data_IF_336290538923
#
_entry.id   IF_336290538923
#
_cell.length_a   1.000
_cell.length_b   1.000
_cell.length_c   1.000
_cell.angle_alpha   90.00
_cell.angle_beta   90.00
_cell.angle_gamma   90.00
#
_symmetry.space_group_name_H-M   'P 1'
#
loop_
_entity.id
_entity.type
_entity.pdbx_description
1 polymer ?
#
# COMPACT_ATOMS: atom_id res chain seq x y z
N UNK A 1 13.63 -2.99 44.95
CA UNK A 1 12.97 -4.09 44.41
C UNK A 1 13.50 -4.34 42.88
N UNK A 2 13.68 -5.44 42.35
CA UNK A 2 13.80 -5.68 40.86
C UNK A 2 12.52 -6.00 40.37
N UNK A 3 12.22 -4.58 39.17
CA UNK A 3 11.14 -4.63 38.72
C UNK A 3 10.52 -6.15 38.31
N UNK A 4 9.84 -6.94 38.36
CA UNK A 4 9.06 -7.99 38.10
C UNK A 4 8.77 -7.98 36.78
N UNK A 5 10.27 -8.38 35.73
CA UNK A 5 9.28 -7.70 34.19
C UNK A 5 8.77 -9.15 33.50
N UNK A 6 7.61 -9.51 33.35
CA UNK A 6 6.84 -9.81 32.63
C UNK A 6 6.95 -9.80 30.77
N UNK A 7 7.19 -10.55 30.08
CA UNK A 7 6.94 -10.40 28.70
C UNK A 7 5.97 -11.36 27.98
N UNK A 8 5.24 -11.07 26.94
CA UNK A 8 4.05 -12.17 26.46
C UNK A 8 4.08 -11.61 25.19
N UNK A 9 4.88 -11.59 24.25
CA UNK A 9 4.84 -11.92 22.45
C UNK A 9 3.79 -13.02 22.24
N UNK A 10 3.02 -12.22 21.31
CA UNK A 10 1.82 -12.95 20.59
C UNK A 10 1.71 -12.54 19.41
N UNK A 11 1.66 -13.55 18.20
CA UNK A 11 1.12 -13.23 16.83
C UNK A 11 0.45 -14.33 16.20
N UNK A 12 -0.87 -13.78 15.85
CA UNK A 12 -1.67 -14.96 15.25
C UNK A 12 -2.57 -14.09 14.86
N UNK A 13 -3.23 -15.61 14.19
CA UNK A 13 -4.17 -14.82 13.41
C UNK A 13 -5.79 -16.03 13.28
N UNK A 14 -6.80 -15.65 12.96
CA UNK A 14 -7.97 -16.98 12.54
C UNK A 14 -8.70 -16.54 11.18
N UNK A 15 -7.79 -17.37 10.85
CA UNK A 15 -8.15 -17.53 9.28
C UNK A 15 -9.01 -18.70 8.56
N UNK A 16 -9.00 -19.28 7.61
CA UNK A 16 -9.83 -20.11 7.19
C UNK A 16 -9.65 -21.52 7.82
N UNK A 17 -8.53 -21.98 8.06
CA UNK A 17 -8.01 -23.17 8.28
C UNK A 17 -7.61 -23.22 9.55
N UNK A 18 -8.73 -22.46 10.33
CA UNK A 18 -8.23 -21.90 11.90
C UNK A 18 -7.31 -21.30 12.68
N UNK A 19 -6.88 -21.62 13.84
CA UNK A 19 -6.32 -20.25 14.43
C UNK A 19 -4.78 -20.64 14.35
N UNK A 20 -3.86 -19.90 13.67
CA UNK A 20 -2.36 -19.98 13.23
C UNK A 20 -1.97 -19.30 14.90
N UNK A 21 -0.86 -19.35 15.29
CA UNK A 21 -0.27 -18.62 16.25
C UNK A 21 1.25 -18.59 16.78
N UNK A 22 1.79 -17.54 16.97
CA UNK A 22 3.09 -18.25 17.77
C UNK A 22 3.22 -16.71 19.07
N UNK A 23 3.48 -18.28 19.77
CA UNK A 23 3.32 -17.08 21.64
C UNK A 23 4.79 -17.87 22.18
N UNK A 24 5.53 -16.50 22.77
CA UNK A 24 6.61 -16.75 23.66
C UNK A 24 6.27 -15.80 25.02
N UNK A 25 5.93 -16.65 25.83
CA UNK A 25 5.96 -16.04 27.38
C UNK A 25 7.53 -15.93 28.75
N UNK A 26 7.65 -14.72 28.74
CA UNK A 26 8.98 -15.00 29.51
C UNK A 26 8.43 -14.72 30.40
N UNK A 27 8.39 -14.88 31.83
CA UNK A 27 8.25 -14.88 33.28
C UNK A 27 9.34 -14.52 34.19
N UNK A 28 9.43 -13.83 35.21
CA UNK A 28 10.09 -12.67 36.31
C UNK A 28 11.47 -14.11 36.41
N UNK A 29 10.84 -15.17 36.76
CA UNK A 29 12.13 -16.29 37.28
C UNK A 29 12.75 -16.72 36.18
N UNK A 30 12.79 -16.31 35.21
CA UNK A 30 13.10 -16.72 33.60
C UNK A 30 13.26 -17.45 32.86
N UNK A 31 11.74 -18.29 33.46
CA UNK A 31 10.48 -19.20 32.51
C UNK A 31 10.38 -18.82 31.20
N UNK A 32 11.20 -19.38 30.39
CA UNK A 32 10.06 -18.81 28.69
C UNK A 32 9.20 -20.27 28.55
N UNK A 33 8.13 -20.28 28.23
CA UNK A 33 7.13 -20.62 27.43
C UNK A 33 7.10 -20.29 26.12
N UNK A 34 7.14 -21.74 25.11
CA UNK A 34 6.88 -21.54 23.84
C UNK A 34 6.02 -21.77 23.13
N UNK A 35 4.74 -21.35 22.35
CA UNK A 35 3.72 -22.28 22.15
C UNK A 35 3.67 -21.89 20.45
N UNK A 36 3.46 -23.07 19.55
CA UNK A 36 3.55 -22.81 18.10
C UNK A 36 2.29 -23.60 17.80
N UNK A 37 1.33 -23.01 16.98
CA UNK A 37 -0.09 -23.32 16.06
C UNK A 37 0.14 -23.04 14.77
N UNK A 38 1.03 -23.49 14.06
CA UNK A 38 0.61 -23.39 12.36
C UNK A 38 -0.35 -23.93 11.53
N UNK A 39 -1.11 -25.20 12.07
CA UNK A 39 -1.68 -25.94 11.14
C UNK A 39 -0.83 -26.35 10.03
N UNK A 40 0.08 -26.49 10.15
CA UNK A 40 0.76 -26.69 8.52
C UNK A 40 0.45 -28.03 8.03
N UNK A 41 0.04 -28.77 7.43
CA UNK A 41 -0.45 -30.00 7.24
C UNK A 41 -0.60 -30.63 7.79
N UNK A 42 -1.86 -30.45 9.17
CA UNK A 42 -2.39 -30.93 10.16
C UNK A 42 -1.36 -31.34 11.09
N UNK A 43 -0.25 -30.10 11.11
CA UNK A 43 0.76 -30.33 12.36
C UNK A 43 0.09 -30.49 14.06
N UNK A 44 0.41 -30.81 14.87
CA UNK A 44 0.03 -30.77 16.61
C UNK A 44 0.58 -29.61 16.93
N UNK A 45 -0.04 -28.98 17.87
CA UNK A 45 0.67 -27.65 18.44
C UNK A 45 1.92 -27.93 19.05
N UNK A 46 2.51 -27.28 18.80
CA UNK A 46 4.30 -27.67 19.61
C UNK A 46 3.93 -26.67 20.80
N UNK A 47 4.49 -27.22 22.21
CA UNK A 47 4.42 -26.82 23.16
C UNK A 47 6.10 -26.86 23.99
N UNK A 48 7.16 -25.54 24.08
CA UNK A 48 8.19 -25.96 24.83
C UNK A 48 8.22 -25.37 26.48
N UNK A 49 8.47 -25.60 27.23
CA UNK A 49 9.54 -25.16 28.08
C UNK A 49 11.05 -24.53 28.91
N UNK A 50 11.21 -24.17 28.69
CA UNK A 50 13.09 -24.30 29.28
C UNK A 50 13.39 -22.41 30.44
N UNK A 51 14.35 -22.63 30.67
CA UNK A 51 14.84 -21.55 31.35
C UNK A 51 16.27 -20.43 30.58
N UNK A 52 15.72 -19.63 30.62
CA UNK A 52 16.98 -18.01 30.26
C UNK A 52 17.46 -17.53 31.50
N UNK A 53 18.63 -17.40 30.78
CA UNK A 53 20.05 -16.54 31.80
C UNK A 53 18.91 -15.70 31.85
N UNK A 54 19.60 -14.94 33.40
CA UNK A 54 19.10 -12.97 33.35
C UNK A 54 19.69 -12.10 32.29
N UNK A 55 20.91 -12.74 31.83
CA UNK A 55 21.44 -11.59 30.59
C UNK A 55 20.55 -11.46 29.54
N UNK A 56 19.68 -13.06 28.55
CA UNK A 56 18.86 -12.85 28.30
C UNK A 56 17.53 -11.94 28.36
N UNK A 57 16.93 -11.72 29.86
CA UNK A 57 16.15 -11.34 30.33
C UNK A 57 16.09 -9.53 30.35
N UNK A 58 17.63 -9.49 30.56
CA UNK A 58 18.12 -8.07 30.53
C UNK A 58 17.79 -7.10 29.06
N UNK A 59 18.15 -8.31 28.26
CA UNK A 59 18.36 -8.12 26.68
C UNK A 59 16.79 -7.73 26.11
N UNK A 60 15.61 -8.64 26.33
CA UNK A 60 14.60 -8.26 26.12
C UNK A 60 13.93 -6.94 26.48
N UNK A 61 14.52 -6.72 27.92
CA UNK A 61 14.02 -5.24 28.16
C UNK A 61 14.63 -3.95 27.46
N UNK A 62 15.60 -4.02 27.65
CA UNK A 62 16.55 -3.34 26.73
C UNK A 62 15.68 -3.00 25.58
N UNK A 63 15.66 -3.88 24.92
CA UNK A 63 15.30 -3.96 22.93
C UNK A 63 13.38 -3.11 23.59
N UNK A 64 12.53 -3.90 24.31
CA UNK A 64 11.65 -3.11 24.61
C UNK A 64 11.44 -1.66 24.99
N UNK A 65 12.52 -1.22 25.69
CA UNK A 65 12.60 0.08 26.45
C UNK A 65 13.03 1.08 25.05
N UNK A 66 13.82 0.55 24.42
CA UNK A 66 14.79 1.19 22.97
C UNK A 66 13.52 1.26 22.10
N UNK A 67 13.08 0.35 21.78
CA UNK A 67 12.01 0.29 20.67
C UNK A 67 10.81 1.41 21.09
N UNK A 68 10.29 1.87 21.80
CA UNK A 68 9.00 3.14 22.65
C UNK A 68 8.01 1.66 22.04
N UNK A 69 8.07 0.42 21.69
CA UNK A 69 6.99 0.23 21.41
C UNK A 69 5.29 -0.11 22.31
N UNK A 70 5.77 0.44 23.39
CA UNK A 70 5.01 0.41 24.68
C UNK A 70 3.87 2.04 24.68
N UNK A 71 4.64 3.02 23.74
CA UNK A 71 4.28 4.28 23.65
C UNK A 71 3.37 4.36 22.55
N UNK A 72 3.06 3.13 21.58
CA UNK A 72 2.41 2.77 20.18
C UNK A 72 0.64 2.13 20.52
N UNK A 73 -0.16 2.91 20.03
CA UNK A 73 -1.51 1.93 19.52
C UNK A 73 -1.81 1.43 18.27
N UNK A 74 -2.46 0.43 18.08
CA UNK A 74 -2.77 -0.28 16.99
C UNK A 74 -4.11 -0.02 17.02
N UNK A 75 -5.37 0.86 18.18
CA UNK A 75 -6.58 0.77 17.63
C UNK A 75 -7.30 1.18 16.43
N UNK A 76 -6.03 2.15 15.89
CA UNK A 76 -6.41 2.65 14.36
C UNK A 76 -5.62 2.13 13.45
N UNK A 77 -5.06 1.01 13.40
CA UNK A 77 -4.70 -0.10 12.01
C UNK A 77 -5.66 -0.50 11.68
N UNK A 78 -6.09 -1.10 10.27
CA UNK A 78 -6.59 -1.79 9.57
C UNK A 78 -7.11 -3.22 9.69
N UNK A 79 -8.17 -3.71 10.37
CA UNK A 79 -8.28 -5.00 10.65
C UNK A 79 -7.89 -5.99 9.54
N UNK A 80 -6.72 -7.25 9.83
CA UNK A 80 -5.99 -7.63 9.17
C UNK A 80 -7.14 -8.40 8.56
N UNK A 81 -7.05 -8.31 6.59
CA UNK A 81 -8.00 -9.05 5.88
C UNK A 81 -7.36 -10.40 6.09
N UNK A 82 -8.53 -11.17 5.61
CA UNK A 82 -8.30 -12.50 5.76
C UNK A 82 -7.35 -13.31 3.95
N UNK A 83 -6.80 -12.46 3.55
CA UNK A 83 -6.32 -12.47 2.26
C UNK A 83 -4.98 -11.88 2.06
N UNK A 84 -4.23 -11.25 2.64
CA UNK A 84 -3.48 -10.02 2.12
C UNK A 84 -3.57 -9.17 1.50
N UNK A 85 -4.82 -9.05 1.24
CA UNK A 85 -5.39 -7.86 0.65
C UNK A 85 -5.55 -6.75 1.36
N UNK A 86 -4.85 -4.89 0.58
CA UNK A 86 -4.84 -4.48 1.16
C UNK A 86 -5.20 -3.17 -0.38
N UNK A 87 -6.17 -2.35 0.61
CA UNK A 87 -6.54 -1.25 -0.96
C UNK A 87 -5.77 0.19 -0.33
N UNK A 88 -5.39 0.50 -1.52
CA UNK A 88 -4.39 2.08 -1.58
C UNK A 88 -4.71 2.74 -2.91
N UNK A 89 -5.41 3.81 -2.06
CA UNK A 89 -5.86 4.55 -2.78
C UNK A 89 -5.12 5.79 -3.21
N UNK A 90 -4.28 6.15 -4.42
CA UNK A 90 -4.17 7.30 -4.88
C UNK A 90 -4.72 8.45 -4.92
N UNK A 91 -4.23 9.28 -4.22
CA UNK A 91 -5.09 10.73 -4.72
C UNK A 91 -4.02 11.85 -5.27
N UNK A 92 -4.57 12.51 -6.46
CA UNK A 92 -3.95 13.43 -6.56
C UNK A 92 -4.54 14.94 -5.96
N UNK A 93 -3.95 15.87 -6.12
CA UNK A 93 -3.72 17.57 -5.90
C UNK A 93 -3.23 18.13 -6.75
N UNK A 94 -3.72 19.24 -7.63
CA UNK A 94 -3.25 20.04 -8.47
C UNK A 94 -4.00 21.24 -8.06
N UNK A 95 -3.32 22.25 -9.02
CA UNK A 95 -4.44 23.70 -9.76
C UNK A 95 -4.75 23.74 -10.86
N UNK A 96 -5.97 23.73 -11.19
CA UNK A 96 -6.35 23.95 -12.27
C UNK A 96 -6.89 25.28 -12.54
N UNK A 97 -6.63 25.89 -13.63
CA UNK A 97 -6.91 26.80 -14.93
C UNK A 97 -7.70 26.74 -15.92
N UNK A 98 -8.90 27.05 -15.79
CA UNK A 98 -10.17 27.12 -16.81
C UNK A 98 -10.19 25.22 -17.46
N UNK A 99 -10.22 24.57 -16.47
CA UNK A 99 -10.07 22.79 -16.54
C UNK A 99 -11.40 22.43 -15.98
N UNK A 100 -11.42 21.05 -16.39
CA UNK A 100 -12.56 20.08 -15.53
C UNK A 100 -12.01 18.76 -15.81
N UNK A 101 -12.75 17.46 -15.72
CA UNK A 101 -12.58 16.24 -16.48
C UNK A 101 -10.97 15.72 -16.38
N UNK A 102 -10.07 16.42 -15.44
CA UNK A 102 -9.23 15.72 -16.26
C UNK A 102 -9.24 14.64 -15.51
N UNK A 103 -8.64 13.56 -16.53
CA UNK A 103 -8.88 11.55 -16.06
C UNK A 103 -7.84 11.09 -17.33
N UNK A 104 -7.46 10.30 -16.80
CA UNK A 104 -6.50 8.99 -17.23
C UNK A 104 -7.67 8.13 -18.41
N UNK A 105 -6.71 8.46 -20.13
CA UNK A 105 -7.42 7.99 -20.93
C UNK A 105 -7.02 6.86 -21.40
N UNK A 106 -8.16 5.57 -22.04
CA UNK A 106 -7.36 4.75 -22.35
C UNK A 106 -6.95 3.24 -21.55
N UNK A 107 -7.35 2.10 -22.07
CA UNK A 107 -7.14 0.96 -20.88
C UNK A 107 -5.16 0.11 -21.04
N UNK A 108 -4.87 1.42 -21.96
CA UNK A 108 -3.20 1.30 -21.91
C UNK A 108 -2.82 2.37 -21.30
N UNK A 109 -3.50 3.38 -20.63
CA UNK A 109 -2.40 4.40 -19.64
C UNK A 109 -1.67 3.58 -18.81
N UNK A 110 -0.82 3.83 -18.61
CA UNK A 110 0.64 3.92 -17.96
C UNK A 110 0.85 4.33 -16.46
N UNK A 111 0.24 3.90 -15.37
CA UNK A 111 0.33 4.44 -13.49
C UNK A 111 2.12 3.79 -13.16
N UNK A 112 2.53 4.91 -13.56
CA UNK A 112 4.22 4.79 -13.42
C UNK A 112 4.56 4.61 -11.60
N UNK A 113 4.61 3.94 -10.82
CA UNK A 113 4.92 3.37 -9.54
C UNK A 113 6.15 3.12 -9.31
N UNK A 114 6.71 3.41 -8.13
CA UNK A 114 7.29 2.74 -6.97
C UNK A 114 6.77 1.96 -6.38
N UNK A 115 7.44 0.67 -6.14
CA UNK A 115 6.70 -0.51 -5.30
C UNK A 115 7.80 -0.76 -3.91
N UNK A 116 6.60 -1.17 -2.99
CA UNK A 116 7.21 -1.44 -1.79
C UNK A 116 6.61 -3.05 -1.55
N UNK A 117 7.79 -3.99 -1.09
CA UNK A 117 7.58 -5.32 -0.44
C UNK A 117 7.03 -5.36 0.70
N UNK A 118 5.59 -5.05 0.66
CA UNK A 118 4.94 -5.49 2.20
C UNK A 118 5.71 -6.36 3.23
N UNK A 119 6.74 -7.81 2.73
CA UNK A 119 7.43 -8.45 3.49
C UNK A 119 8.54 -8.46 4.09
N UNK A 120 9.60 -7.58 3.16
CA UNK A 120 11.02 -6.94 3.67
C UNK A 120 11.08 -5.72 2.90
N UNK A 121 10.06 -5.28 2.55
CA UNK A 121 10.24 -3.33 2.79
C UNK A 121 11.38 -2.94 1.57
N UNK A 122 11.93 -3.73 0.50
CA UNK A 122 12.48 -3.55 -0.65
C UNK A 122 11.48 -2.47 -1.43
N UNK A 123 11.92 -1.41 -2.01
CA UNK A 123 11.50 -0.55 -2.57
C UNK A 123 12.34 -0.87 -4.19
N UNK A 124 11.71 -0.95 -5.23
CA UNK A 124 11.73 -0.88 -6.91
C UNK A 124 12.66 0.29 -7.09
N UNK A 125 13.86 0.19 -7.28
CA UNK A 125 14.57 0.98 -7.98
C UNK A 125 14.62 1.93 -9.35
N UNK A 126 13.50 1.37 -10.58
CA UNK A 126 13.36 1.86 -11.29
C UNK A 126 11.87 2.40 -11.31
N UNK A 127 11.29 3.36 -11.97
CA UNK A 127 9.55 3.10 -11.76
C UNK A 127 9.48 1.88 -13.02
N UNK A 128 8.01 1.27 -12.49
CA UNK A 128 7.40 0.39 -13.26
C UNK A 128 5.96 1.01 -13.69
N UNK A 129 5.49 0.33 -14.93
CA UNK A 129 4.35 1.14 -14.89
C UNK A 129 3.35 -0.22 -14.99
N UNK A 130 1.77 -0.56 -14.77
CA UNK A 130 0.61 -1.00 -14.69
C UNK A 130 0.00 -0.10 -15.40
N UNK A 131 -0.93 -1.12 -16.18
CA UNK A 131 -1.80 -0.95 -17.23
C UNK A 131 -3.30 -1.79 -16.59
N UNK A 132 -4.64 -0.89 -17.29
CA UNK A 132 -5.87 -1.85 -16.97
C UNK A 132 -5.86 -2.67 -18.06
N UNK A 133 -5.32 -2.97 -19.19
CA UNK A 133 -5.20 -4.12 -20.06
C UNK A 133 -4.33 -4.99 -19.92
N UNK A 134 -3.83 -4.91 -18.60
CA UNK A 134 -2.47 -6.14 -18.39
C UNK A 134 -3.34 -7.10 -17.66
N UNK A 135 -3.74 -8.14 -17.71
CA UNK A 135 -4.35 -8.92 -16.97
C UNK A 135 -3.05 -9.93 -16.52
N UNK A 136 -3.23 -10.49 -15.81
CA UNK A 136 -2.12 -11.92 -15.46
C UNK A 136 -2.70 -12.79 -14.22
N UNK A 137 -2.93 -14.15 -14.61
CA UNK A 137 -3.85 -14.83 -13.88
C UNK A 137 -3.01 -15.38 -12.31
N UNK A 138 -3.68 -14.84 -11.17
CA UNK A 138 -3.12 -15.36 -9.60
C UNK A 138 -2.73 -17.13 -9.71
N UNK A 139 -2.02 -17.77 -9.44
CA UNK A 139 -2.05 -19.11 -8.34
C UNK A 139 -2.71 -19.61 -7.88
N UNK A 140 -3.77 -20.46 -8.05
CA UNK A 140 -4.52 -20.84 -6.87
C UNK A 140 -6.00 -20.24 -7.34
N UNK A 141 -6.37 -20.05 -8.36
CA UNK A 141 -7.98 -19.84 -8.48
C UNK A 141 -8.40 -18.22 -7.68
N UNK A 142 -7.01 -17.03 -7.42
CA UNK A 142 -7.38 -15.70 -6.79
C UNK A 142 -7.64 -14.83 -7.29
N UNK A 143 -8.21 -14.74 -9.14
CA UNK A 143 -8.01 -14.21 -9.96
C UNK A 143 -7.27 -13.76 -11.12
N UNK A 144 -7.24 -12.62 -11.00
CA UNK A 144 -6.03 -11.83 -12.19
C UNK A 144 -5.69 -10.67 -11.06
N UNK A 145 -4.49 -10.45 -11.90
CA UNK A 145 -3.81 -8.94 -11.54
C UNK A 145 -3.02 -8.39 -12.34
N UNK A 146 -3.01 -6.60 -12.75
CA UNK A 146 -2.20 -5.94 -13.84
C UNK A 146 -0.89 -6.20 -13.19
N UNK A 147 0.12 -6.56 -12.33
CA UNK A 147 1.21 -7.16 -12.25
C UNK A 147 1.39 -8.37 -11.20
N UNK A 148 2.00 -9.44 -11.83
CA UNK A 148 2.70 -9.87 -10.90
C UNK A 148 4.43 -10.03 -10.69
N UNK A 149 5.10 -10.22 -9.56
CA UNK A 149 6.35 -9.95 -9.75
C UNK A 149 6.73 -10.91 -8.44
N UNK A 150 8.63 -11.43 -8.33
CA UNK A 150 8.79 -11.82 -7.67
C UNK A 150 10.13 -10.89 -6.86
N UNK A 151 9.81 -10.21 -5.66
CA UNK A 151 10.58 -9.57 -4.43
C UNK A 151 12.08 -10.09 -4.98
N UNK A 152 13.25 -9.25 -5.54
CA UNK A 152 14.70 -9.05 -5.73
C UNK A 152 15.63 -10.02 -4.79
N UNK A 153 15.00 -9.47 -3.31
CA UNK A 153 15.08 -9.57 -1.91
C UNK A 153 15.02 -10.60 -1.49
N UNK A 154 13.68 -10.83 -0.98
CA UNK A 154 13.29 -12.14 -0.41
C UNK A 154 12.38 -13.47 -0.99
N UNK A 155 12.30 -13.08 -2.52
CA UNK A 155 11.78 -14.22 -3.57
C UNK A 155 10.53 -14.11 -3.31
N UNK A 156 9.37 -13.38 -2.49
CA UNK A 156 7.72 -13.44 -2.16
C UNK A 156 7.49 -12.77 -3.73
N UNK A 157 6.61 -14.05 -3.98
CA UNK A 157 5.85 -13.04 -4.89
C UNK A 157 4.45 -12.23 -4.64
N UNK A 158 4.59 -11.10 -5.43
CA UNK A 158 3.62 -10.19 -4.67
C UNK A 158 2.84 -10.09 -5.93
N UNK A 159 1.64 -8.92 -6.06
CA UNK A 159 1.05 -8.70 -7.07
C UNK A 159 -0.15 -7.50 -6.46
N UNK A 160 -0.31 -6.46 -7.14
CA UNK A 160 -0.70 -5.29 -7.38
C UNK A 160 -1.64 -5.26 -8.90
N UNK A 161 -3.04 -4.93 -8.79
CA UNK A 161 -4.51 -5.01 -9.49
C UNK A 161 -5.22 -3.11 -9.83
N UNK A 162 -5.24 -2.87 -10.85
CA UNK A 162 -6.09 -1.98 -11.07
C UNK A 162 -7.08 -1.60 -10.53
N UNK A 163 -8.18 -1.08 -9.47
CA UNK A 163 -9.24 -0.96 -9.91
C UNK A 163 -10.06 -0.11 -10.89
N UNK A 164 -10.26 -1.14 -12.48
CA UNK A 164 -11.08 -0.22 -13.00
C UNK A 164 -12.14 0.68 -12.54
N UNK A 165 -13.20 0.29 -11.63
CA UNK A 165 -14.58 1.19 -11.03
C UNK A 165 -13.95 1.82 -10.32
N UNK A 166 -13.13 2.28 -9.70
CA UNK A 166 -12.21 2.79 -8.70
C UNK A 166 -12.36 4.45 -9.23
N UNK A 167 -11.48 4.32 -10.56
CA UNK A 167 -11.16 5.45 -11.61
C UNK A 167 -12.04 6.94 -11.92
N UNK A 168 -11.65 7.85 -11.30
CA UNK A 168 -12.62 9.02 -10.69
C UNK A 168 -11.76 10.05 -11.29
N UNK A 169 -12.98 11.23 -12.34
CA UNK A 169 -11.90 12.59 -12.62
C UNK A 169 -11.61 13.35 -11.60
N UNK A 170 -10.66 14.35 -11.84
CA UNK A 170 -10.43 15.24 -11.20
C UNK A 170 -10.95 16.44 -11.97
N UNK A 171 -12.00 17.17 -10.77
CA UNK A 171 -12.58 18.02 -11.63
C UNK A 171 -12.43 19.53 -11.49
N UNK A 172 -12.85 20.49 -11.58
CA UNK A 172 -12.98 22.22 -10.95
C UNK A 172 -12.98 22.35 -9.16
N UNK A 173 -14.37 21.68 -9.20
CA UNK A 173 -14.39 21.68 -7.57
C UNK A 173 -13.89 21.04 -6.35
N UNK A 174 -12.42 20.31 -6.93
CA UNK A 174 -11.63 19.74 -6.55
C UNK A 174 -10.30 20.07 -6.87
N UNK A 175 -10.39 21.37 -7.20
CA UNK A 175 -9.19 22.17 -7.18
C UNK A 175 -8.29 22.56 -6.25
N UNK A 176 -6.90 22.51 -5.87
CA UNK A 176 -6.60 22.37 -4.49
C UNK A 176 -6.51 21.55 -4.10
N UNK A 177 -7.55 20.22 -3.71
CA UNK A 177 -7.67 19.15 -2.58
C UNK A 177 -7.65 18.36 -3.32
N UNK A 178 -6.62 17.17 -2.04
CA UNK A 178 -6.35 15.72 -2.73
C UNK A 178 -7.79 15.27 -2.66
N UNK A 179 -7.70 14.10 -4.07
CA UNK A 179 -9.15 13.62 -3.83
C UNK A 179 -8.59 12.11 -5.16
N UNK A 180 -8.82 11.17 -4.34
CA UNK A 180 -8.53 9.60 -5.02
C UNK A 180 -9.06 9.69 -6.38
N UNK A 181 -8.35 9.59 -7.44
CA UNK A 181 -8.46 9.28 -8.36
C UNK A 181 -8.50 7.63 -9.24
N UNK A 182 -7.65 6.84 -8.43
CA UNK A 182 -7.78 5.36 -8.78
C UNK A 182 -7.38 5.24 -7.25
N UNK A 183 -8.25 3.22 -7.16
CA UNK A 183 -7.32 2.42 -6.04
C UNK A 183 -6.77 1.15 -7.01
N UNK A 184 -6.12 0.62 -5.97
CA UNK A 184 -5.10 -0.57 -5.67
C UNK A 184 -5.65 -1.83 -5.37
N UNK A 185 -5.90 -3.18 -5.70
CA UNK A 185 -5.91 -4.38 -4.64
C UNK A 185 -4.44 -4.45 -4.88
N UNK A 186 -3.64 -4.48 -3.28
CA UNK A 186 -2.11 -5.05 -3.31
C UNK A 186 -1.78 -6.07 -2.63
N UNK A 187 -1.52 -7.00 -3.19
CA UNK A 187 -1.00 -8.02 -2.50
C UNK A 187 0.36 -8.07 -2.02
N UNK A 188 0.76 -7.70 -0.87
CA UNK A 188 2.26 -7.85 -0.56
C UNK A 188 3.31 -6.97 -1.53
N UNK A 189 2.47 -6.05 -2.28
CA UNK A 189 3.57 -5.42 -3.13
C UNK A 189 2.56 -3.85 -2.86
N UNK A 190 3.18 -3.06 -2.55
CA UNK A 190 1.99 -1.23 -2.28
C UNK A 190 3.13 -0.30 -2.99
N UNK A 191 2.40 0.83 -3.73
CA UNK A 191 3.07 1.75 -4.28
C UNK A 191 3.02 3.01 -3.42
N UNK A 192 4.68 3.18 -3.32
CA UNK A 192 5.01 4.07 -2.51
C UNK A 192 5.56 5.36 -3.20
N UNK A 193 5.24 5.99 -4.66
CA UNK A 193 5.37 6.99 -5.23
C UNK A 193 4.95 6.99 -6.98
N UNK A 194 4.33 8.10 -6.88
CA UNK A 194 3.92 8.15 -8.18
C UNK A 194 4.32 9.28 -9.06
N UNK A 195 4.52 8.66 -10.38
CA UNK A 195 4.44 9.71 -11.71
C UNK A 195 4.10 9.58 -12.65
N UNK A 196 3.58 11.03 -12.72
CA UNK A 196 2.22 11.18 -13.71
C UNK A 196 3.01 11.43 -14.94
N UNK A 197 2.83 11.04 -15.86
CA UNK A 197 3.38 11.17 -17.54
C UNK A 197 2.51 11.65 -18.70
N UNK A 198 2.22 11.51 -20.00
CA UNK A 198 0.93 11.30 -21.19
C UNK A 198 0.06 10.20 -20.51
N UNK A 199 -0.91 11.04 -21.53
CA UNK A 199 -2.33 10.02 -21.68
C UNK A 199 -3.31 10.38 -20.48
N UNK A 200 -3.14 11.69 -20.34
CA UNK A 200 -4.20 12.09 -19.33
C UNK A 200 -4.92 13.07 -20.45
N UNK A 201 -6.45 13.26 -20.22
CA UNK A 201 -7.38 13.80 -20.94
C UNK A 201 -8.03 15.18 -20.21
N UNK A 202 -8.20 16.19 -20.55
CA UNK A 202 -8.75 17.27 -19.46
C UNK A 202 -10.03 18.17 -20.88
N UNK A 203 -10.82 18.80 -19.89
CA UNK A 203 -12.08 19.71 -20.83
C UNK A 203 -11.97 21.21 -20.01
N UNK A 204 -11.85 22.09 -21.19
CA UNK A 204 -12.43 23.27 -21.02
C UNK A 204 -13.18 23.64 -20.22
N UNK A 205 -13.42 24.20 -18.93
CA UNK A 205 -14.27 24.27 -17.47
C UNK A 205 -15.28 24.87 -18.98
N UNK A 206 -15.69 26.10 -19.14
CA UNK A 206 -16.93 26.61 -20.00
C UNK A 206 -17.41 25.97 -21.23
N UNK A 207 -16.17 25.91 -21.91
CA UNK A 207 -16.49 25.81 -23.50
C UNK A 207 -16.41 23.78 -23.87
N UNK A 208 -15.92 23.24 -22.90
CA UNK A 208 -16.19 21.54 -23.43
C UNK A 208 -15.41 21.33 -24.37
N UNK A 209 -13.82 21.99 -24.79
CA UNK A 209 -12.73 21.77 -25.50
C UNK A 209 -12.16 20.85 -25.00
N UNK A 210 -11.95 19.72 -25.50
CA UNK A 210 -11.28 18.22 -25.15
C UNK A 210 -10.12 19.03 -25.27
N UNK A 211 -9.16 18.27 -24.61
CA UNK A 211 -7.31 18.61 -24.34
C UNK A 211 -7.34 17.39 -24.59
N UNK A 212 -6.24 16.23 -25.31
CA UNK A 212 -6.16 15.34 -25.26
C UNK A 212 -4.32 15.19 -25.13
N UNK A 213 -4.02 13.90 -24.56
CA UNK A 213 -2.36 13.64 -24.68
C UNK A 213 -1.58 14.30 -23.48
N UNK A 214 -2.69 14.88 -22.74
CA UNK A 214 -1.63 15.72 -21.45
C UNK A 214 -0.48 14.62 -20.86
N UNK A 215 0.18 15.72 -21.12
CA UNK A 215 1.56 15.57 -20.54
C UNK A 215 2.25 15.76 -18.93
N UNK A 216 2.06 15.55 -17.69
CA UNK A 216 2.13 15.81 -16.42
C UNK A 216 3.69 15.47 -15.86
N UNK A 217 4.21 14.84 -16.90
CA UNK A 217 5.76 14.60 -15.99
C UNK A 217 6.55 15.76 -15.48
N UNK A 218 6.51 17.21 -16.25
CA UNK A 218 6.77 18.22 -15.28
C UNK A 218 6.31 18.64 -14.28
N UNK A 219 5.18 17.73 -13.69
CA UNK A 219 4.03 18.23 -13.01
C UNK A 219 3.33 19.65 -13.35
N UNK A 220 3.73 20.40 -14.15
CA UNK A 220 2.90 21.39 -14.86
C UNK A 220 2.52 21.33 -16.14
N UNK A 221 1.68 21.94 -17.00
CA UNK A 221 1.13 22.17 -18.26
C UNK A 221 0.19 23.23 -18.60
N UNK A 222 0.41 23.69 -19.61
CA UNK A 222 -0.18 24.53 -20.51
C UNK A 222 -0.80 24.40 -21.96
N UNK A 223 -2.19 25.09 -22.31
CA UNK A 223 -2.33 25.06 -23.39
C UNK A 223 -3.68 26.32 -23.62
N UNK A 224 -4.10 26.69 -24.50
CA UNK A 224 -5.10 27.60 -24.99
C UNK A 224 -6.34 26.91 -25.66
N UNK A 225 -7.58 28.07 -24.82
CA UNK A 225 -8.90 27.49 -24.98
C UNK A 225 -9.25 28.71 -26.13
N UNK A 226 -8.99 28.06 -27.78
CA UNK A 226 -9.56 29.08 -28.50
C UNK A 226 -10.98 29.76 -28.50
N UNK A 227 -11.77 28.75 -27.85
CA UNK A 227 -13.13 28.96 -28.01
C UNK A 227 -14.00 29.91 -26.97
N UNK A 228 -12.51 29.90 -25.71
CA UNK A 228 -12.85 31.14 -24.50
C UNK A 228 -12.14 32.11 -24.81
N UNK A 229 -10.95 32.32 -25.72
CA UNK A 229 -9.95 32.68 -25.61
C UNK A 229 -9.02 33.37 -24.51
N UNK A 230 -8.76 32.33 -23.78
CA UNK A 230 -7.91 32.01 -22.44
C UNK A 230 -7.21 30.62 -22.33
N UNK A 231 -6.10 31.25 -21.45
CA UNK A 231 -5.27 30.14 -20.74
C UNK A 231 -6.13 28.95 -20.34
N UNK A 232 -5.62 27.95 -20.72
CA UNK A 232 -5.98 26.28 -19.55
C UNK A 232 -4.74 26.11 -18.89
N UNK A 233 -4.89 25.55 -17.88
CA UNK A 233 -3.35 24.70 -17.16
C UNK A 233 -3.67 23.78 -15.93
N UNK A 234 -2.91 22.93 -15.65
CA UNK A 234 -2.84 22.28 -14.67
C UNK A 234 -1.44 22.11 -14.01
N UNK A 235 -1.51 22.51 -13.26
CA UNK A 235 -0.02 23.14 -12.11
C UNK A 235 0.17 22.52 -10.69
N UNK A 236 1.23 22.36 -10.30
CA UNK A 236 1.82 22.09 -9.06
C UNK A 236 1.38 20.35 -8.68
N UNK A 237 1.30 19.62 -9.50
CA UNK A 237 0.75 18.39 -9.69
C UNK A 237 1.60 17.93 -8.17
N UNK A 238 0.92 17.51 -7.36
CA UNK A 238 1.41 16.36 -6.01
C UNK A 238 0.04 15.17 -6.18
N UNK A 239 0.62 14.54 -5.17
CA UNK A 239 -0.27 12.91 -4.89
C UNK A 239 0.23 12.33 -3.31
N UNK A 240 -0.55 11.89 -2.94
CA UNK A 240 -0.15 10.91 -1.48
C UNK A 240 -1.09 9.65 -1.66
N UNK A 241 -0.82 8.79 -1.40
CA UNK A 241 -1.54 7.59 -0.84
C UNK A 241 -2.19 7.51 0.38
N UNK A 242 -3.38 7.00 0.27
CA UNK A 242 -4.11 6.47 1.63
C UNK A 242 -4.32 5.30 1.80
N UNK A 243 -4.60 4.38 2.67
CA UNK A 243 -4.63 3.02 3.30
C UNK A 243 -6.21 2.92 3.19
N UNK A 244 -7.02 2.28 2.50
CA UNK A 244 -8.05 2.23 2.46
C UNK A 244 -9.25 0.55 3.58
#
# INVERSE_FOLDING_TARGET
MESDFYLRYYVGHKGKFGHEFLEFEFRPDGKLRYANNSNYKNDVMIRKEAYVHKSVMEELKRIIDDSEITKEDDALWPPPDRVGRQKIALQLRATLENLTNLRPLGEDFRWYLKMKCGNCGEISEKWQYIRLMDSVALKGGRGSASMVQKCKLCARENSIEILSSTIKPYNAEDNEKFKTIVEFECRGLEPVDFQPQAGFAAEGAESGTVFNDINLQEKDWTDYDEKTQESVGIFEVTHQFVKC
#
